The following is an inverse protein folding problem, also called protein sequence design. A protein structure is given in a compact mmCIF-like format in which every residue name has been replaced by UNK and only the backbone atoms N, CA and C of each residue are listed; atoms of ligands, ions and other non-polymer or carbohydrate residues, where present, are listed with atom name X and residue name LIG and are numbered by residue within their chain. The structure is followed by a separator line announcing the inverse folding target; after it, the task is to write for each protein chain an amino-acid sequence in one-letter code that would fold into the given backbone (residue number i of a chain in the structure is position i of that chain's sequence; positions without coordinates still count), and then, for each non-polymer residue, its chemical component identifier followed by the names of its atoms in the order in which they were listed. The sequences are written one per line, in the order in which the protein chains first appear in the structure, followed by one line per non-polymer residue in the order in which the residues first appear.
data_IF_708672217394
#
_entry.id   IF_708672217394
#
_cell.length_a   1.000
_cell.length_b   1.000
_cell.length_c   1.000
_cell.angle_alpha   90.00
_cell.angle_beta   90.00
_cell.angle_gamma   90.00
#
_symmetry.space_group_name_H-M   'P 1'
#
loop_
_entity.id
_entity.type
_entity.pdbx_description
1 polymer ?
#
# COMPACT_ATOMS: atom_id res chain seq x y z
N UNK A 1 -37.09 -75.37 -19.40
CA UNK A 1 -36.36 -73.84 -20.09
C UNK A 1 -34.81 -74.00 -19.66
N UNK A 2 -34.20 -73.96 -21.12
CA UNK A 2 -32.48 -73.82 -21.03
C UNK A 2 -32.17 -72.84 -21.43
N UNK A 3 -31.65 -71.86 -20.17
CA UNK A 3 -30.96 -70.38 -20.02
C UNK A 3 -29.42 -70.44 -20.72
N UNK A 4 -29.90 -70.12 -21.78
CA UNK A 4 -28.44 -69.95 -22.71
C UNK A 4 -27.57 -68.82 -21.64
N UNK A 5 -26.67 -69.09 -20.64
CA UNK A 5 -25.76 -68.73 -20.22
C UNK A 5 -24.85 -67.95 -21.71
N UNK A 6 -25.00 -66.80 -21.99
CA UNK A 6 -24.07 -65.92 -23.04
C UNK A 6 -22.67 -65.52 -22.33
N UNK A 7 -21.75 -66.24 -22.51
CA UNK A 7 -20.47 -65.67 -21.58
C UNK A 7 -20.23 -64.08 -22.58
N UNK A 8 -19.87 -63.55 -21.58
CA UNK A 8 -18.89 -62.12 -21.85
C UNK A 8 -18.25 -62.36 -23.39
N UNK A 9 -17.46 -61.54 -24.27
CA UNK A 9 -16.77 -62.66 -24.89
C UNK A 9 -15.25 -60.90 -24.57
N UNK A 10 -13.96 -61.52 -24.93
CA UNK A 10 -12.71 -60.93 -24.59
C UNK A 10 -12.94 -59.70 -24.83
N UNK A 11 -13.52 -59.66 -26.36
CA UNK A 11 -13.93 -57.98 -27.02
C UNK A 11 -14.76 -57.03 -26.29
N UNK A 12 -16.17 -57.97 -26.39
CA UNK A 12 -16.91 -56.36 -24.88
C UNK A 12 -16.43 -56.05 -23.88
N UNK A 13 -14.80 -56.94 -22.98
CA UNK A 13 -14.38 -56.44 -21.92
C UNK A 13 -13.54 -55.31 -22.52
N UNK A 14 -12.90 -55.59 -22.87
CA UNK A 14 -11.61 -54.72 -24.38
C UNK A 14 -12.33 -53.57 -24.36
N UNK A 15 -13.70 -53.21 -25.02
CA UNK A 15 -14.09 -51.92 -25.65
C UNK A 15 -14.58 -50.95 -24.41
N UNK A 16 -15.36 -52.42 -23.50
CA UNK A 16 -15.83 -51.74 -21.70
C UNK A 16 -14.92 -50.99 -21.01
N UNK A 17 -13.79 -51.47 -21.00
CA UNK A 17 -12.53 -50.90 -20.60
C UNK A 17 -12.05 -49.59 -21.15
N UNK A 18 -11.78 -49.86 -22.60
CA UNK A 18 -11.58 -48.61 -23.58
C UNK A 18 -12.58 -47.16 -23.34
N UNK A 19 -14.21 -47.45 -22.78
CA UNK A 19 -14.96 -46.60 -22.84
C UNK A 19 -14.92 -46.22 -21.38
N UNK A 20 -14.24 -46.85 -20.42
CA UNK A 20 -14.31 -46.30 -19.13
C UNK A 20 -13.30 -45.77 -19.03
N UNK A 21 -11.86 -46.19 -19.77
CA UNK A 21 -10.77 -45.12 -19.52
C UNK A 21 -10.95 -43.93 -20.39
N UNK A 22 -11.92 -43.96 -21.17
CA UNK A 22 -11.84 -42.55 -22.04
C UNK A 22 -12.89 -40.99 -21.29
N UNK A 23 -13.97 -42.12 -20.33
CA UNK A 23 -14.64 -41.11 -19.88
C UNK A 23 -14.15 -41.00 -18.44
N UNK A 24 -13.49 -41.76 -17.64
CA UNK A 24 -12.80 -41.38 -16.88
C UNK A 24 -11.56 -40.42 -16.70
N UNK A 25 -11.28 -40.07 -18.14
CA UNK A 25 -10.32 -39.21 -18.25
C UNK A 25 -10.96 -37.73 -18.45
N UNK A 26 -12.31 -37.84 -19.43
CA UNK A 26 -13.42 -36.80 -19.81
C UNK A 26 -13.07 -36.14 -18.09
N UNK A 27 -14.09 -36.82 -17.34
CA UNK A 27 -14.90 -36.76 -15.82
C UNK A 27 -13.51 -36.06 -14.91
N UNK A 28 -12.18 -36.38 -14.94
CA UNK A 28 -10.72 -35.70 -14.82
C UNK A 28 -10.35 -34.39 -15.12
N UNK A 29 -10.83 -34.19 -16.28
CA UNK A 29 -10.39 -33.07 -16.92
C UNK A 29 -11.55 -32.09 -16.48
N UNK A 30 -12.60 -32.73 -16.85
CA UNK A 30 -14.03 -31.30 -16.76
C UNK A 30 -13.94 -31.33 -14.74
N UNK A 31 -13.23 -32.43 -13.80
CA UNK A 31 -13.34 -31.55 -12.70
C UNK A 31 -12.07 -30.94 -11.92
N UNK A 32 -11.02 -30.95 -12.94
CA UNK A 32 -9.67 -30.25 -13.26
C UNK A 32 -10.10 -28.46 -13.33
N UNK A 33 -10.89 -28.25 -14.43
CA UNK A 33 -11.66 -27.32 -15.03
C UNK A 33 -12.62 -26.68 -13.93
N UNK A 34 -13.54 -27.11 -13.46
CA UNK A 34 -14.49 -26.88 -12.45
C UNK A 34 -13.81 -26.25 -10.82
N UNK A 35 -13.21 -26.89 -10.35
CA UNK A 35 -11.63 -26.96 -9.43
C UNK A 35 -11.13 -25.69 -10.01
N UNK A 36 -10.57 -25.08 -10.62
CA UNK A 36 -10.06 -23.99 -11.16
C UNK A 36 -11.04 -22.74 -10.94
N UNK A 37 -12.23 -23.20 -11.95
CA UNK A 37 -13.08 -21.81 -11.67
C UNK A 37 -13.40 -21.47 -10.59
N UNK A 38 -13.74 -22.73 -9.83
CA UNK A 38 -14.45 -22.17 -8.51
C UNK A 38 -12.92 -21.77 -7.47
N UNK A 39 -11.81 -22.25 -7.29
CA UNK A 39 -11.25 -21.45 -6.84
C UNK A 39 -10.61 -19.69 -7.70
N UNK A 40 -10.52 -19.67 -8.58
CA UNK A 40 -10.46 -18.53 -9.66
C UNK A 40 -11.69 -17.18 -8.61
N UNK A 41 -13.19 -18.11 -8.83
CA UNK A 41 -14.24 -17.70 -8.62
C UNK A 41 -14.34 -17.13 -7.19
N UNK A 42 -13.73 -17.89 -6.14
CA UNK A 42 -13.72 -17.58 -4.74
C UNK A 42 -12.98 -16.64 -4.29
N UNK A 43 -11.48 -16.89 -4.59
CA UNK A 43 -10.41 -15.94 -4.41
C UNK A 43 -10.49 -14.60 -4.89
N UNK A 44 -11.60 -14.40 -5.92
CA UNK A 44 -11.25 -13.25 -6.73
C UNK A 44 -12.53 -12.46 -5.84
N UNK A 45 -13.53 -12.73 -4.98
CA UNK A 45 -14.70 -12.25 -4.41
C UNK A 45 -14.49 -11.49 -3.07
N UNK A 46 -13.22 -12.25 -2.23
CA UNK A 46 -12.48 -11.91 -0.90
C UNK A 46 -11.96 -11.08 -1.52
N UNK A 47 -10.99 -11.41 -2.44
CA UNK A 47 -9.88 -10.15 -2.41
C UNK A 47 -10.57 -8.67 -3.34
N UNK A 48 -11.68 -9.06 -4.06
CA UNK A 48 -12.43 -7.92 -4.25
C UNK A 48 -13.03 -6.85 -2.75
N UNK A 49 -13.20 -7.73 -2.32
CA UNK A 49 -13.98 -7.23 -1.12
C UNK A 49 -13.05 -6.84 -0.26
N UNK A 50 -11.85 -6.83 -0.11
CA UNK A 50 -10.96 -6.33 0.58
C UNK A 50 -10.40 -5.06 -0.07
N UNK A 51 -10.10 -5.21 -1.09
CA UNK A 51 -9.55 -4.22 -2.06
C UNK A 51 -10.52 -2.71 -1.75
N UNK A 52 -11.96 -3.55 -1.79
CA UNK A 52 -13.09 -2.15 -2.28
C UNK A 52 -13.41 -1.78 -0.67
N UNK A 53 -13.38 -2.67 0.75
CA UNK A 53 -13.02 -1.96 1.95
C UNK A 53 -11.80 -1.24 2.46
N UNK A 54 -10.62 -1.30 1.82
CA UNK A 54 -9.42 -0.88 2.09
C UNK A 54 -9.31 0.82 1.26
N UNK A 55 -9.66 1.18 0.15
CA UNK A 55 -9.73 1.52 -0.82
C UNK A 55 -10.85 2.39 -0.48
N UNK A 56 -12.01 2.27 0.16
CA UNK A 56 -13.36 3.52 0.58
C UNK A 56 -12.77 3.81 1.49
N UNK A 57 -12.22 3.20 2.62
CA UNK A 57 -11.31 3.67 4.14
C UNK A 57 -10.67 4.77 3.67
N UNK A 58 -9.78 4.29 2.68
CA UNK A 58 -8.47 5.54 2.13
C UNK A 58 -8.91 6.99 1.62
N UNK A 59 -10.31 6.03 0.43
CA UNK A 59 -10.97 7.16 -0.05
C UNK A 59 -11.36 8.37 0.88
N UNK A 60 -12.31 7.88 2.27
CA UNK A 60 -12.84 8.46 3.16
C UNK A 60 -11.74 9.24 3.91
N UNK A 61 -10.64 8.96 4.65
CA UNK A 61 -9.91 9.99 4.78
C UNK A 61 -8.93 10.96 3.72
N UNK A 62 -9.02 10.39 2.34
CA UNK A 62 -8.35 11.54 1.83
C UNK A 62 -9.96 12.69 1.14
N UNK A 63 -10.95 12.48 1.13
CA UNK A 63 -11.98 13.52 1.12
C UNK A 63 -12.51 14.24 2.07
N UNK A 64 -11.92 13.73 3.18
CA UNK A 64 -11.92 14.82 4.55
C UNK A 64 -11.04 15.23 4.78
N UNK A 65 -9.88 15.12 3.49
CA UNK A 65 -8.27 15.95 4.11
C UNK A 65 -8.75 17.57 4.13
N UNK A 66 -8.22 17.64 5.11
CA UNK A 66 -8.26 19.67 5.08
C UNK A 66 -7.20 20.70 4.66
N UNK A 67 -7.16 21.65 4.64
CA UNK A 67 -6.34 22.93 3.64
C UNK A 67 -6.75 23.80 4.59
N UNK A 68 -6.59 24.28 5.75
CA UNK A 68 -6.60 25.72 6.66
C UNK A 68 -5.65 25.71 7.41
N UNK A 69 -5.59 26.53 8.24
CA UNK A 69 -4.81 27.29 9.42
C UNK A 69 -5.33 27.19 10.40
N UNK A 70 -5.31 25.97 11.36
CA UNK A 70 -6.18 25.66 12.35
C UNK A 70 -5.89 26.89 13.61
N UNK A 71 -4.71 27.48 13.84
CA UNK A 71 -4.53 28.44 14.84
C UNK A 71 -4.87 29.98 14.51
N UNK A 72 -5.14 30.03 13.11
CA UNK A 72 -4.99 31.73 12.76
C UNK A 72 -3.56 32.11 12.58
N UNK A 73 -2.55 31.09 12.51
CA UNK A 73 -1.21 31.96 12.67
C UNK A 73 -0.51 31.68 11.17
N UNK A 74 -1.30 31.39 10.16
CA UNK A 74 -0.78 31.17 9.05
C UNK A 74 0.25 29.89 8.65
N UNK A 75 -0.28 28.67 9.60
CA UNK A 75 0.43 27.28 9.13
C UNK A 75 -0.88 26.27 8.74
N UNK A 76 -0.75 26.15 7.35
CA UNK A 76 -1.73 25.28 6.58
C UNK A 76 -1.04 23.74 7.04
N UNK A 77 -2.45 23.07 6.94
CA UNK A 77 -1.79 21.62 7.83
C UNK A 77 -1.27 20.99 6.35
N UNK A 78 -0.14 20.60 6.32
CA UNK A 78 0.44 19.94 5.39
C UNK A 78 0.14 18.50 5.00
N UNK A 79 0.15 17.99 3.62
CA UNK A 79 -0.05 16.66 3.16
C UNK A 79 1.49 16.52 2.63
N UNK A 80 1.82 15.36 2.74
CA UNK A 80 3.11 14.49 2.43
C UNK A 80 3.18 13.41 1.93
N UNK A 81 3.48 12.75 0.80
CA UNK A 81 3.67 11.83 0.21
C UNK A 81 5.07 12.02 0.30
N UNK A 82 5.66 10.71 0.88
CA UNK A 82 7.04 9.92 0.76
C UNK A 82 7.25 8.60 0.51
N UNK A 83 8.21 8.42 -0.63
CA UNK A 83 8.62 7.29 -0.68
C UNK A 83 10.29 7.20 -0.37
N UNK A 84 10.45 8.30 0.68
CA UNK A 84 11.62 8.04 1.44
C UNK A 84 11.43 7.66 3.03
N UNK A 85 12.40 6.40 3.05
CA UNK A 85 12.93 6.14 4.48
C UNK A 85 12.08 6.23 5.98
N UNK A 86 11.31 5.91 6.23
CA UNK A 86 10.55 5.47 6.96
C UNK A 86 11.55 4.97 7.65
N UNK A 87 13.00 4.70 8.26
CA UNK A 87 13.82 4.00 9.16
C UNK A 87 12.39 3.42 10.75
N UNK A 88 11.64 2.21 9.93
CA UNK A 88 11.17 1.56 10.86
C UNK A 88 12.15 0.70 11.00
N UNK A 89 12.40 0.88 12.83
CA UNK A 89 13.67 0.21 13.20
C UNK A 89 12.64 -1.87 13.63
N UNK A 90 13.76 -1.94 12.54
CA UNK A 90 13.30 -3.52 12.57
C UNK A 90 14.32 -4.46 13.68
N UNK A 91 13.81 -4.53 14.88
CA UNK A 91 14.45 -5.41 15.92
C UNK A 91 14.95 -6.31 14.84
N UNK A 92 16.31 -6.57 15.00
CA UNK A 92 17.28 -7.55 14.60
C UNK A 92 16.60 -8.84 15.35
N UNK A 93 16.22 -9.88 13.87
CA UNK A 93 16.05 -11.40 14.23
C UNK A 93 17.17 -11.92 15.17
N UNK A 94 17.30 -12.10 16.26
CA UNK A 94 18.63 -12.65 16.79
C UNK A 94 20.44 -12.28 17.29
N UNK A 95 20.03 -10.62 17.37
CA UNK A 95 21.05 -10.35 17.76
C UNK A 95 21.06 -9.21 19.33
N UNK A 96 21.00 -9.58 20.34
CA UNK A 96 21.34 -9.02 21.68
C UNK A 96 22.50 -7.60 21.61
N UNK A 97 22.62 -7.07 20.74
CA UNK A 97 23.29 -5.91 20.64
C UNK A 97 22.73 -4.80 21.05
N UNK A 98 22.80 -3.92 21.70
CA UNK A 98 22.13 -2.80 21.83
C UNK A 98 21.58 -1.54 20.37
N UNK A 99 22.51 -2.10 19.62
CA UNK A 99 22.27 -1.28 18.59
C UNK A 99 21.27 -1.52 17.50
N UNK A 100 20.45 -0.44 17.78
CA UNK A 100 19.08 -0.08 16.61
C UNK A 100 19.41 -0.20 15.13
N UNK A 101 19.90 -0.88 14.46
CA UNK A 101 19.98 -1.15 13.09
C UNK A 101 19.01 -0.38 11.98
N UNK A 102 19.11 0.67 11.47
CA UNK A 102 18.30 1.22 10.97
C UNK A 102 18.91 0.57 9.60
N UNK A 103 17.39 -0.47 9.00
CA UNK A 103 17.34 -0.95 7.78
C UNK A 103 16.90 0.41 6.44
N UNK A 104 18.14 0.72 5.89
CA UNK A 104 17.61 1.75 5.13
C UNK A 104 17.12 0.94 3.50
N UNK A 105 15.93 0.90 3.20
CA UNK A 105 15.15 0.58 1.87
C UNK A 105 15.02 1.73 0.99
N UNK A 106 15.24 1.19 -0.39
CA UNK A 106 15.81 1.94 -1.48
C UNK A 106 14.96 2.72 -1.95
N UNK A 107 15.14 3.89 -2.54
CA UNK A 107 13.71 4.88 -3.07
C UNK A 107 13.04 3.79 -4.54
N UNK A 108 11.65 3.74 -3.74
CA UNK A 108 10.70 3.01 -4.53
C UNK A 108 10.64 1.21 -4.14
N UNK A 109 10.93 0.81 -2.97
CA UNK A 109 10.79 -0.07 -2.47
C UNK A 109 9.36 -0.01 -1.99
N UNK A 110 8.66 -0.69 -1.72
CA UNK A 110 7.23 -0.78 -1.10
C UNK A 110 6.85 -0.09 0.31
N UNK A 111 7.91 -0.66 1.24
CA UNK A 111 8.05 -0.08 2.59
C UNK A 111 8.16 1.14 2.41
N UNK A 112 8.58 1.86 1.83
CA UNK A 112 8.66 3.24 1.70
C UNK A 112 7.75 4.02 1.68
N UNK A 113 6.62 3.90 1.54
CA UNK A 113 5.76 4.69 0.86
C UNK A 113 5.01 4.99 2.84
N UNK A 114 5.22 6.42 3.07
CA UNK A 114 4.11 7.01 4.17
C UNK A 114 3.55 8.10 2.97
N UNK A 115 1.77 8.09 3.29
CA UNK A 115 0.96 9.31 3.41
C UNK A 115 1.10 9.76 4.26
N UNK A 116 0.86 11.04 4.46
CA UNK A 116 0.27 11.80 6.05
C UNK A 116 -0.26 13.04 5.11
N UNK A 117 -1.32 13.45 6.24
CA UNK A 117 -2.03 14.77 6.14
C UNK A 117 -3.29 14.93 7.20
N UNK A 118 -3.36 16.06 7.68
CA UNK A 118 -4.42 16.27 8.20
C UNK A 118 -5.80 16.44 7.63
N UNK A 119 -7.04 15.62 8.28
CA UNK A 119 -8.24 15.96 8.07
C UNK A 119 -9.31 16.03 9.05
N UNK A 120 -10.34 16.50 8.15
CA UNK A 120 -11.85 16.34 9.54
C UNK A 120 -12.15 15.31 9.90
N UNK A 121 -12.89 14.46 11.15
CA UNK A 121 -13.56 13.78 11.65
C UNK A 121 -14.80 13.60 10.77
N UNK A 122 -14.29 12.46 9.81
CA UNK A 122 -16.00 11.66 8.92
C UNK A 122 -17.11 10.95 9.71
N UNK A 123 -18.14 11.11 9.43
CA UNK A 123 -19.53 11.56 10.12
C UNK A 123 -19.38 10.39 11.08
N UNK A 124 -19.14 8.64 10.69
CA UNK A 124 -18.66 7.67 11.93
C UNK A 124 -18.14 7.97 12.70
N UNK A 125 -16.56 8.54 12.30
CA UNK A 125 -15.70 9.07 13.73
C UNK A 125 -16.63 10.50 14.93
N UNK A 126 -17.18 11.10 13.91
CA UNK A 126 -17.59 12.26 15.05
C UNK A 126 -19.16 11.73 16.05
N UNK A 127 -19.72 10.78 15.29
CA UNK A 127 -20.33 9.72 16.50
C UNK A 127 -19.76 9.23 17.46
N UNK A 128 -18.24 9.04 17.76
CA UNK A 128 -18.20 8.54 18.85
C UNK A 128 -17.42 9.37 19.77
N UNK A 129 -17.96 8.85 21.13
CA UNK A 129 -18.12 9.32 22.22
C UNK A 129 -16.78 9.93 22.24
N UNK A 130 -15.71 9.13 22.22
CA UNK A 130 -13.96 9.49 22.31
C UNK A 130 -13.83 11.04 21.55
N UNK A 131 -13.98 10.52 20.41
CA UNK A 131 -13.90 11.74 19.44
C UNK A 131 -14.45 13.55 19.64
N UNK A 132 -15.37 13.01 21.01
CA UNK A 132 -16.17 14.26 21.35
C UNK A 132 -15.27 14.49 22.85
N UNK A 133 -14.32 14.23 22.91
CA UNK A 133 -13.93 14.45 24.20
C UNK A 133 -12.45 14.50 24.20
N UNK A 134 -11.58 14.45 22.77
CA UNK A 134 -10.39 14.60 22.56
C UNK A 134 -10.32 16.20 23.08
N UNK A 135 -8.98 16.72 23.19
CA UNK A 135 -8.65 18.24 23.38
C UNK A 135 -9.14 18.80 24.24
N UNK A 136 -10.18 18.32 25.32
CA UNK A 136 -11.08 18.52 26.42
C UNK A 136 -9.94 18.88 27.52
N UNK A 137 -9.12 18.36 27.96
CA UNK A 137 -8.11 18.74 28.62
C UNK A 137 -6.82 18.56 28.35
N UNK A 138 -6.12 18.96 29.23
CA UNK A 138 -4.44 18.59 28.70
C UNK A 138 -3.65 18.09 29.76
N UNK A 139 -3.14 16.94 29.03
CA UNK A 139 -2.24 15.34 29.51
C UNK A 139 -1.83 14.39 27.92
N UNK A 140 -1.87 12.90 28.66
CA UNK A 140 -1.62 11.84 27.63
C UNK A 140 -2.83 11.68 27.63
N UNK A 141 -4.45 11.23 28.39
CA UNK A 141 -5.61 11.62 28.19
C UNK A 141 -6.17 12.78 27.32
N UNK A 142 -5.34 13.12 26.88
CA UNK A 142 -5.94 14.62 25.54
C UNK A 142 -6.01 13.91 24.05
N UNK A 143 -4.89 13.14 24.28
CA UNK A 143 -5.10 12.37 22.85
C UNK A 143 -6.08 11.50 22.32
N UNK A 144 -6.69 11.26 21.52
CA UNK A 144 -7.37 9.91 20.50
C UNK A 144 -5.96 9.25 19.66
N UNK A 145 -5.80 8.37 19.79
CA UNK A 145 -4.70 7.67 19.33
C UNK A 145 -5.35 6.10 18.65
N UNK A 146 -6.57 5.73 19.23
CA UNK A 146 -7.01 4.39 18.80
C UNK A 146 -6.47 3.38 19.72
N UNK A 147 -6.02 3.50 20.80
CA UNK A 147 -5.62 2.77 22.04
C UNK A 147 -6.27 2.89 23.43
N UNK A 148 -6.84 2.13 24.19
CA UNK A 148 -7.08 2.40 25.33
C UNK A 148 -7.70 3.33 25.71
N UNK A 149 -8.63 4.21 24.34
CA UNK A 149 -9.25 5.18 24.69
C UNK A 149 -10.44 4.98 25.81
N UNK A 150 -11.07 4.57 25.63
CA UNK A 150 -12.20 3.99 26.65
C UNK A 150 -11.70 3.91 28.28
N UNK A 151 -10.86 3.43 28.75
CA UNK A 151 -9.90 3.44 29.77
C UNK A 151 -9.45 4.61 30.13
N UNK A 152 -8.83 5.56 29.32
CA UNK A 152 -8.36 6.71 29.92
C UNK A 152 -9.43 7.33 29.73
N UNK A 153 -10.96 7.51 29.12
CA UNK A 153 -11.75 8.57 28.99
C UNK A 153 -12.26 7.23 30.10
N UNK A 154 -12.62 6.73 30.80
CA UNK A 154 -13.25 5.93 31.57
C UNK A 154 -12.67 6.79 32.98
N UNK A 155 -11.63 6.84 33.50
CA UNK A 155 -10.66 8.09 34.33
C UNK A 155 -11.00 9.32 33.98
N UNK A 156 -11.82 9.49 33.10
CA UNK A 156 -12.15 10.72 33.09
C UNK A 156 -13.89 11.43 34.02
N UNK A 157 -14.28 10.03 33.68
CA UNK A 157 -15.93 10.29 34.18
C UNK A 157 -15.87 10.06 35.55
N UNK A 158 -14.98 10.13 36.09
CA UNK A 158 -15.02 9.86 37.93
C UNK A 158 -14.55 11.21 38.66
N UNK A 159 -15.57 12.56 39.12
CA UNK A 159 -14.87 13.24 39.31
C UNK A 159 -14.64 13.91 41.05
N UNK A 160 -14.35 12.36 41.60
CA UNK A 160 -13.08 12.56 42.91
C UNK A 160 -11.71 12.58 42.28
N UNK A 161 -11.38 12.27 41.27
CA UNK A 161 -9.96 12.36 40.92
C UNK A 161 -9.22 13.84 40.55
N UNK A 162 -10.38 15.03 40.58
CA UNK A 162 -10.16 15.73 39.98
C UNK A 162 -9.75 17.48 40.51
N UNK A 163 -9.10 17.11 41.54
CA UNK A 163 -8.26 18.35 42.32
C UNK A 163 -6.82 18.85 42.18
N UNK A 164 -6.57 19.33 40.89
CA UNK A 164 -5.30 20.28 40.67
C UNK A 164 -4.80 21.17 39.50
N UNK A 165 -4.23 22.51 40.08
CA UNK A 165 -4.08 23.37 39.34
C UNK A 165 -3.94 23.02 38.12
N UNK A 166 -4.37 24.15 37.02
CA UNK A 166 -4.89 23.79 36.19
C UNK A 166 -3.46 24.13 35.08
N UNK A 167 -2.98 23.04 34.11
CA UNK A 167 -1.54 23.06 33.43
C UNK A 167 -1.76 24.14 32.09
N UNK A 168 -0.80 24.55 31.71
CA UNK A 168 -1.54 25.87 30.40
C UNK A 168 -1.46 24.61 29.10
N UNK A 169 -2.74 25.29 28.28
CA UNK A 169 -2.52 24.98 26.92
C UNK A 169 -3.46 23.58 26.54
N UNK A 170 -5.17 23.65 26.40
CA UNK A 170 -5.55 22.80 25.65
C UNK A 170 -5.78 23.31 23.94
N UNK A 171 -5.46 22.24 23.21
CA UNK A 171 -5.70 22.60 21.82
C UNK A 171 -7.22 21.94 21.73
N UNK A 172 -8.33 22.67 21.36
CA UNK A 172 -9.86 22.16 21.28
C UNK A 172 -9.01 21.14 20.24
N UNK A 173 -10.42 19.78 20.10
CA UNK A 173 -10.64 19.43 18.98
C UNK A 173 -11.19 20.08 17.84
N UNK A 174 -10.30 20.66 16.88
CA UNK A 174 -11.53 21.40 15.98
C UNK A 174 -11.87 20.59 15.13
N UNK A 175 -12.10 19.84 15.29
CA UNK A 175 -12.87 18.64 14.57
C UNK A 175 -11.40 18.25 13.29
N UNK A 176 -10.36 18.39 13.51
CA UNK A 176 -9.13 17.72 13.21
C UNK A 176 -8.49 16.58 13.84
N UNK A 177 -7.94 15.62 12.41
CA UNK A 177 -6.79 14.73 13.24
C UNK A 177 -5.77 14.67 11.97
N UNK A 178 -4.58 14.01 12.74
CA UNK A 178 -3.42 13.37 11.62
C UNK A 178 -3.74 12.35 11.53
N UNK A 179 -3.81 12.31 9.70
CA UNK A 179 -3.64 10.02 9.66
C UNK A 179 -2.26 10.35 8.94
N UNK A 180 -1.75 8.71 9.21
CA UNK A 180 -0.89 8.42 8.53
C UNK A 180 -1.19 7.05 7.81
N UNK A 181 -0.79 6.41 6.84
CA UNK A 181 -0.84 5.43 6.12
C UNK A 181 0.56 4.98 5.83
N UNK A 182 0.84 3.62 5.41
CA UNK A 182 2.07 3.02 5.60
C UNK A 182 2.27 1.65 5.70
N UNK A 183 3.27 0.76 4.52
CA UNK A 183 2.94 -0.35 4.38
C UNK A 183 4.01 -1.05 5.05
N UNK A 184 3.75 -2.05 5.88
CA UNK A 184 5.25 -2.72 6.44
C UNK A 184 4.49 -4.29 6.95
N UNK A 185 5.63 -5.22 7.45
CA UNK A 185 5.50 -6.36 7.09
C UNK A 185 5.24 -6.61 8.66
N UNK A 186 3.51 -7.04 8.83
CA UNK A 186 2.99 -7.74 10.05
C UNK A 186 3.52 -9.17 10.67
N UNK A 187 3.19 -9.24 11.78
CA UNK A 187 3.91 -10.75 12.75
C UNK A 187 3.37 -11.98 11.68
N UNK A 188 2.12 -12.15 11.39
CA UNK A 188 2.06 -12.84 10.31
C UNK A 188 1.84 -12.76 9.00
N UNK A 189 2.76 -12.58 8.42
CA UNK A 189 2.70 -12.37 6.76
C UNK A 189 3.32 -13.25 6.44
N UNK A 190 3.40 -13.83 5.09
CA UNK A 190 3.85 -14.44 4.24
C UNK A 190 5.11 -13.44 3.59
N UNK A 191 6.16 -14.45 3.52
CA UNK A 191 7.32 -14.35 2.85
C UNK A 191 7.32 -13.35 1.68
N UNK A 192 7.83 -11.78 1.77
CA UNK A 192 7.69 -10.60 0.70
C UNK A 192 5.84 -10.68 0.55
N UNK A 193 4.92 -11.16 1.53
CA UNK A 193 3.50 -9.90 1.74
C UNK A 193 3.45 -8.84 2.50
N UNK A 194 3.18 -8.20 2.77
CA UNK A 194 2.87 -6.78 3.57
C UNK A 194 1.89 -6.85 4.16
N UNK A 195 1.43 -6.14 4.91
CA UNK A 195 0.27 -5.40 5.92
C UNK A 195 0.15 -3.96 5.81
N UNK A 196 -1.24 -3.17 5.30
CA UNK A 196 -1.08 -2.01 4.86
C UNK A 196 -1.81 -1.58 6.99
N UNK A 197 -0.81 -0.53 6.88
CA UNK A 197 -1.72 0.15 8.53
C UNK A 197 -1.94 1.38 8.05
N UNK A 198 -3.08 1.99 9.03
CA UNK A 198 -3.73 3.23 9.06
C UNK A 198 -2.99 3.66 10.59
N UNK A 199 -2.64 4.68 11.34
CA UNK A 199 -2.62 5.15 12.14
C UNK A 199 -3.27 6.85 11.82
N UNK A 200 -3.52 7.35 13.41
CA UNK A 200 -4.46 8.51 13.01
C UNK A 200 -4.35 9.22 14.85
N UNK A 201 -4.00 10.70 14.95
CA UNK A 201 -4.11 11.16 16.14
C UNK A 201 -4.98 12.51 15.97
N UNK A 202 -5.54 12.19 17.10
CA UNK A 202 -6.05 14.07 17.86
C UNK A 202 -6.02 14.45 19.35
N UNK A 203 -5.62 15.65 19.40
CA UNK A 203 -5.35 16.57 18.58
C UNK A 203 -4.25 16.90 17.68
N UNK A 204 -4.73 17.83 16.61
CA UNK A 204 -3.71 18.08 15.27
C UNK A 204 -2.28 18.82 16.28
N UNK A 205 -0.80 18.79 15.80
CA UNK A 205 0.83 19.49 16.29
C UNK A 205 1.04 18.55 17.56
N UNK A 206 1.89 19.50 17.99
CA UNK A 206 2.23 19.45 19.84
C UNK A 206 3.36 18.19 18.63
N UNK A 207 4.50 18.06 19.78
CA UNK A 207 5.90 17.34 19.83
C UNK A 207 5.66 15.96 19.79
N UNK A 208 4.64 15.52 19.23
CA UNK A 208 4.48 13.87 19.04
C UNK A 208 3.20 14.12 17.67
N UNK A 209 3.69 15.16 17.01
CA UNK A 209 2.71 15.26 15.49
C UNK A 209 3.29 14.28 14.72
N UNK A 210 2.13 13.52 13.86
CA UNK A 210 2.27 12.39 12.50
C UNK A 210 2.90 14.16 11.53
N UNK A 211 2.80 14.88 11.55
CA UNK A 211 2.98 15.90 9.94
C UNK A 211 4.31 16.38 10.40
N UNK A 212 5.20 16.13 11.15
CA UNK A 212 6.64 16.52 11.72
C UNK A 212 7.74 16.60 10.38
N UNK A 213 8.61 17.55 10.11
CA UNK A 213 9.76 16.72 9.25
C UNK A 213 10.31 15.34 9.18
N UNK A 214 10.31 15.00 10.24
CA UNK A 214 11.01 13.92 10.57
C UNK A 214 9.83 12.83 11.53
N UNK A 215 9.04 11.95 10.85
CA UNK A 215 8.05 11.41 11.76
C UNK A 215 9.03 9.87 12.63
N UNK A 216 9.69 10.04 11.58
CA UNK A 216 10.34 8.24 12.30
C UNK A 216 10.99 8.44 14.15
N UNK A 217 11.11 9.93 14.31
CA UNK A 217 11.11 10.23 15.70
C UNK A 217 10.29 9.96 16.29
N UNK A 218 8.99 9.59 16.10
CA UNK A 218 7.78 9.60 16.65
C UNK A 218 7.22 8.25 16.28
N UNK A 219 7.19 7.70 15.24
CA UNK A 219 6.82 6.33 14.58
C UNK A 219 7.63 5.46 14.53
N UNK A 220 8.00 5.12 15.82
CA UNK A 220 9.10 3.91 15.98
C UNK A 220 8.65 2.46 16.45
N UNK A 221 8.73 1.45 16.09
CA UNK A 221 8.17 -0.07 16.03
C UNK A 221 7.61 -0.62 16.89
N UNK A 222 8.20 -0.11 18.03
CA UNK A 222 7.09 0.09 19.61
C UNK A 222 5.92 1.05 18.93
N UNK A 223 6.60 2.15 19.32
CA UNK A 223 5.04 3.22 18.90
C UNK A 223 3.67 2.49 17.84
N UNK A 224 4.69 2.26 16.51
CA UNK A 224 3.72 1.83 15.64
C UNK A 224 2.73 0.46 16.08
N UNK A 225 3.24 -0.68 16.82
CA UNK A 225 2.95 -1.35 17.51
C UNK A 225 1.83 -1.09 18.24
N UNK A 226 1.82 -0.31 19.05
CA UNK A 226 0.79 0.16 20.29
C UNK A 226 -0.01 0.86 19.03
N UNK A 227 0.05 1.95 18.63
CA UNK A 227 -1.04 2.85 17.63
C UNK A 227 -1.65 2.73 16.34
N UNK A 228 -0.65 1.72 15.53
CA UNK A 228 -1.04 1.26 13.88
C UNK A 228 -2.22 0.11 14.21
N UNK A 229 -3.39 0.69 13.26
CA UNK A 229 -4.42 -0.75 13.04
C UNK A 229 -4.16 -0.69 11.90
N UNK A 230 -3.66 -2.38 11.41
CA UNK A 230 -4.11 -2.94 10.62
C UNK A 230 -5.20 -3.22 9.84
N UNK A 231 -4.99 -2.79 8.20
CA UNK A 231 -5.96 -2.43 7.67
C UNK A 231 -6.47 -3.54 6.82
N UNK A 232 -5.41 -3.96 5.99
CA UNK A 232 -5.33 -5.35 5.41
C UNK A 232 -4.14 -5.68 4.62
N UNK A 233 -4.04 -7.02 5.02
CA UNK A 233 -3.26 -7.69 5.09
C UNK A 233 -2.98 -8.79 3.33
N UNK A 234 -1.67 -8.98 3.42
CA UNK A 234 -1.32 -9.90 1.97
C UNK A 234 -1.15 -8.72 1.08
N UNK A 235 -0.60 -7.73 1.26
CA UNK A 235 -0.25 -6.74 0.04
C UNK A 235 1.07 -7.18 -0.32
N UNK A 236 1.08 -7.44 -1.67
CA UNK A 236 2.67 -7.55 -2.79
C UNK A 236 3.12 -5.76 -2.71
N UNK A 237 2.63 -5.44 -2.89
CA UNK A 237 2.75 -3.87 -3.52
C UNK A 237 1.56 -2.97 -3.00
N UNK A 238 2.00 -1.45 -2.69
CA UNK A 238 1.40 -0.54 -2.30
C UNK A 238 1.67 0.71 -2.74
N UNK A 239 1.56 1.39 -3.88
CA UNK A 239 2.03 2.71 -4.40
C UNK A 239 1.14 3.63 -4.48
N UNK A 240 1.38 4.92 -4.51
CA UNK A 240 0.55 6.09 -4.51
C UNK A 240 1.10 7.49 -5.62
N UNK A 241 0.88 7.42 -6.21
CA UNK A 241 0.69 8.73 -7.62
C UNK A 241 -0.08 9.99 -7.49
N UNK A 242 0.80 11.25 -7.23
CA UNK A 242 0.05 12.41 -7.20
C UNK A 242 -0.04 13.17 -8.20
N UNK A 243 -1.20 13.60 -9.01
CA UNK A 243 -0.95 14.43 -9.92
C UNK A 243 -1.41 15.92 -9.67
N UNK A 244 -0.08 16.56 -10.45
CA UNK A 244 0.42 18.06 -10.13
C UNK A 244 0.22 19.26 -10.86
N UNK A 245 0.20 20.14 -11.28
CA UNK A 245 -0.12 20.60 -12.01
C UNK A 245 0.85 20.91 -13.48
N UNK A 246 1.64 19.81 -12.99
CA UNK A 246 2.41 19.71 -14.45
C UNK A 246 2.05 18.79 -15.21
N UNK A 247 1.24 17.49 -14.58
CA UNK A 247 1.14 16.30 -14.89
C UNK A 247 -0.10 16.89 -16.10
N UNK A 248 0.26 16.05 -17.97
CA UNK A 248 -0.54 15.85 -18.62
C UNK A 248 -1.27 14.37 -18.25
N UNK A 249 -0.29 13.55 -18.09
CA UNK A 249 -1.11 12.14 -17.87
C UNK A 249 0.19 11.06 -17.25
N UNK A 250 -0.51 10.20 -16.29
CA UNK A 250 -0.28 9.58 -15.09
C UNK A 250 1.34 9.01 -16.12
N UNK A 251 1.49 7.94 -16.31
CA UNK A 251 2.95 7.31 -16.56
C UNK A 251 3.23 6.67 -15.45
N UNK A 252 2.28 6.18 -15.21
CA UNK A 252 2.33 5.57 -14.09
C UNK A 252 3.54 4.11 -13.48
N UNK A 253 3.63 3.87 -14.67
CA UNK A 253 4.51 2.43 -14.54
C UNK A 253 5.88 3.01 -15.06
N UNK A 254 6.10 4.29 -15.21
CA UNK A 254 7.37 4.87 -15.72
C UNK A 254 7.80 5.51 -14.41
N UNK A 255 6.93 5.54 -13.33
CA UNK A 255 6.86 7.07 -12.05
C UNK A 255 7.58 5.66 -10.98
N UNK A 256 6.41 5.01 -10.77
CA UNK A 256 6.64 3.97 -10.18
C UNK A 256 7.66 3.25 -10.71
N UNK A 257 8.22 3.09 -11.40
CA UNK A 257 10.11 2.54 -11.85
C UNK A 257 10.80 3.40 -11.31
N UNK A 258 11.09 4.35 -10.65
CA UNK A 258 12.04 5.33 -10.43
C UNK A 258 12.20 6.37 -11.80
N UNK A 259 11.35 6.68 -12.75
CA UNK A 259 11.89 7.09 -13.46
C UNK A 259 11.48 8.62 -13.78
N UNK A 260 11.15 8.97 -12.73
CA UNK A 260 10.85 10.27 -11.97
C UNK A 260 12.19 11.30 -11.70
N UNK A 261 12.87 10.09 -10.62
CA UNK A 261 13.88 10.93 -9.68
C UNK A 261 15.03 11.43 -10.03
N UNK A 262 14.63 12.93 -9.85
CA UNK A 262 15.70 14.30 -10.07
C UNK A 262 15.31 14.48 -11.37
N UNK A 263 14.32 14.25 -12.21
CA UNK A 263 13.62 15.08 -13.64
C UNK A 263 13.24 16.21 -13.32
N UNK A 264 13.76 17.34 -14.13
CA UNK A 264 12.51 18.89 -13.71
C UNK A 264 11.12 18.51 -13.93
N UNK A 265 10.32 18.95 -13.37
CA UNK A 265 8.41 18.39 -13.87
C UNK A 265 7.69 18.82 -14.96
N UNK A 266 8.45 18.22 -16.01
CA UNK A 266 7.80 17.10 -17.38
C UNK A 266 6.63 16.76 -17.01
N UNK A 267 5.59 17.20 -17.66
CA UNK A 267 4.19 16.16 -17.97
C UNK A 267 4.02 15.26 -17.08
N UNK A 268 4.13 14.47 -16.02
CA UNK A 268 3.87 13.36 -15.40
C UNK A 268 3.69 13.42 -13.90
N UNK A 269 3.18 12.84 -13.22
CA UNK A 269 2.94 12.87 -12.02
C UNK A 269 4.34 12.14 -10.90
N UNK A 270 3.90 12.48 -9.72
CA UNK A 270 4.95 12.98 -8.85
C UNK A 270 4.58 11.38 -8.31
N UNK A 271 5.80 11.05 -7.85
CA UNK A 271 6.21 9.97 -6.81
C UNK A 271 6.10 10.68 -5.14
N UNK A 272 6.71 12.10 -5.01
CA UNK A 272 7.10 12.44 -4.12
C UNK A 272 5.87 14.04 -3.58
N UNK A 273 5.27 14.31 -2.89
CA UNK A 273 4.21 15.27 -2.45
C UNK A 273 5.05 16.20 -1.47
N UNK A 274 5.05 17.07 -1.37
CA UNK A 274 5.64 17.99 -0.14
C UNK A 274 4.61 19.03 -0.09
N UNK A 275 3.96 19.28 0.21
CA UNK A 275 2.56 20.70 0.13
C UNK A 275 3.33 21.57 0.61
N UNK A 276 3.66 22.00 1.61
CA UNK A 276 4.95 22.85 1.72
C UNK A 276 6.26 23.24 0.91
N UNK A 277 6.61 22.51 0.09
CA UNK A 277 7.78 22.79 -0.80
C UNK A 277 8.73 22.99 -0.32
N UNK A 278 9.04 22.90 0.78
CA UNK A 278 10.20 23.51 1.44
C UNK A 278 11.02 22.06 2.16
N UNK A 279 10.51 21.20 2.52
CA UNK A 279 10.89 19.83 3.10
C UNK A 279 11.60 18.79 2.02
N UNK A 280 11.25 18.76 1.38
CA UNK A 280 11.85 17.46 0.54
C UNK A 280 12.02 17.58 -1.41
N UNK A 281 13.42 17.58 -0.92
CA UNK A 281 14.80 17.90 -1.72
C UNK A 281 13.85 16.98 -3.62
N UNK A 282 13.63 15.53 -3.33
CA UNK A 282 12.80 14.97 -4.77
C UNK A 282 11.83 15.43 -5.19
N UNK A 283 11.36 16.45 -4.75
CA UNK A 283 10.19 17.03 -5.05
C UNK A 283 10.12 18.16 -6.02
N UNK A 284 9.16 17.25 -7.04
CA UNK A 284 9.60 18.54 -8.50
C UNK A 284 8.72 20.08 -8.71
N UNK A 285 7.90 20.05 -7.39
CA UNK A 285 7.82 21.54 -6.87
C UNK A 285 8.23 22.22 -5.63
N UNK A 286 8.96 21.41 -5.50
CA UNK A 286 10.14 22.07 -4.00
C UNK A 286 11.13 22.99 -4.52
N UNK A 287 10.89 24.28 -3.64
CA UNK A 287 11.69 25.44 -3.56
C UNK A 287 12.08 26.17 -2.42
N UNK A 288 12.33 24.76 -1.34
CA UNK A 288 13.41 24.81 -0.66
C UNK A 288 12.55 25.85 0.94
N UNK A 289 13.29 25.52 1.89
CA UNK A 289 13.03 25.98 3.16
C UNK A 289 12.21 27.25 3.38
N UNK A 290 12.89 28.29 2.61
CA UNK A 290 11.64 30.02 2.40
C UNK A 290 10.56 29.79 1.82
N UNK A 291 9.94 28.59 1.53
CA UNK A 291 8.20 28.30 1.12
C UNK A 291 7.81 27.71 2.65
N UNK A 292 8.25 26.92 3.84
CA UNK A 292 7.84 26.44 4.61
C UNK A 292 6.64 27.77 5.66
N UNK A 293 7.42 28.59 5.58
CA UNK A 293 6.24 29.71 6.21
C UNK A 293 5.18 30.43 5.35
N UNK A 294 5.21 30.53 3.78
CA UNK A 294 4.66 30.62 3.00
C UNK A 294 3.70 30.09 2.60
N UNK A 295 2.48 29.74 3.57
CA UNK A 295 1.02 29.13 3.12
C UNK A 295 0.40 29.56 2.17
N UNK A 296 0.71 30.79 1.27
CA UNK A 296 0.20 31.37 0.29
C UNK A 296 0.75 30.18 -1.04
N UNK A 297 1.69 29.68 -1.04
CA UNK A 297 2.76 28.95 -2.08
C UNK A 297 2.44 27.67 -1.99
N UNK A 298 1.59 27.22 -0.86
CA UNK A 298 0.97 25.39 -1.09
C UNK A 298 0.44 24.53 -1.74
N UNK A 299 1.11 23.67 -2.37
CA UNK A 299 0.74 22.90 -3.05
C UNK A 299 -0.13 21.90 -2.75
N UNK A 300 -1.47 21.21 -3.51
CA UNK A 300 -2.06 19.99 -2.59
C UNK A 300 -2.46 19.22 -4.49
N UNK A 301 -2.01 17.84 -4.11
CA UNK A 301 -2.92 17.00 -5.46
C UNK A 301 -4.02 17.26 -6.18
N UNK A 302 -4.41 16.86 -7.42
CA UNK A 302 -5.60 17.45 -7.41
C UNK A 302 -5.97 16.19 -7.40
N UNK A 303 -5.62 15.21 -7.73
CA UNK A 303 -6.12 13.98 -7.88
C UNK A 303 -4.66 12.80 -7.58
N UNK A 304 -5.34 11.65 -7.15
CA UNK A 304 -4.17 11.10 -6.37
C UNK A 304 -4.91 9.11 -7.15
N UNK A 305 -3.90 8.48 -7.81
CA UNK A 305 -3.74 7.60 -7.97
C UNK A 305 -3.52 6.30 -7.00
N UNK A 306 -4.16 5.52 -6.43
CA UNK A 306 -3.58 4.23 -5.72
C UNK A 306 -3.37 3.00 -6.61
N UNK A 307 -2.53 2.37 -6.60
CA UNK A 307 -1.82 0.83 -7.33
C UNK A 307 -1.95 -0.07 -6.21
N UNK A 308 -2.73 -1.06 -5.81
CA UNK A 308 -2.12 -1.83 -4.84
C UNK A 308 -2.33 -3.40 -5.87
N UNK A 309 -1.44 -4.16 -5.34
CA UNK A 309 -1.26 -5.55 -5.99
C UNK A 309 -1.73 -6.07 -4.30
N UNK A 310 -2.08 -7.20 -4.72
CA UNK A 310 -2.70 -7.93 -3.34
C UNK A 310 -1.61 -9.38 -4.43
N UNK A 311 -1.13 -10.44 -3.00
CA UNK A 311 -0.60 -11.98 -3.01
C UNK A 311 -2.22 -12.63 -3.13
N UNK A 312 -2.22 -14.08 -4.46
CA UNK A 312 -2.49 -14.54 -4.10
C UNK A 312 -3.58 -15.41 -3.03
N UNK A 313 -4.86 -15.90 -2.61
CA UNK A 313 -4.99 -16.13 -1.49
C UNK A 313 -4.56 -17.30 -0.94
N UNK A 314 -3.91 -17.55 0.35
CA UNK A 314 -2.88 -18.32 1.45
C UNK A 314 -1.59 -18.06 0.81
N UNK A 315 -1.35 -16.98 0.10
CA UNK A 315 0.63 -16.91 -0.01
C UNK A 315 1.54 -17.72 -0.40
N UNK A 316 0.55 -18.98 -1.08
CA UNK A 316 2.01 -19.62 -1.85
C UNK A 316 2.62 -19.49 -2.64
N UNK A 317 4.00 -19.27 -3.05
CA UNK A 317 3.98 -18.90 -4.36
C UNK A 317 3.52 -19.36 -5.47
N UNK A 318 3.13 -18.63 -6.50
CA UNK A 318 1.93 -18.75 -7.63
C UNK A 318 2.40 -19.53 -8.82
N UNK A 319 4.31 -19.95 -8.97
CA UNK A 319 4.95 -20.43 -9.61
C UNK A 319 6.54 -20.54 -8.67
N UNK A 320 7.11 -21.40 -9.32
CA UNK A 320 8.70 -21.32 -9.36
C UNK A 320 9.35 -20.90 -10.38
N UNK A 321 10.79 -20.61 -10.16
CA UNK A 321 11.88 -20.06 -11.38
C UNK A 321 12.32 -21.68 -11.82
N UNK A 322 12.34 -21.44 -13.02
CA UNK A 322 12.79 -23.51 -13.64
C UNK A 322 14.42 -23.52 -13.48
N UNK A 323 15.33 -22.04 -13.66
CA UNK A 323 16.56 -22.36 -14.29
C UNK A 323 16.97 -21.02 -13.49
N UNK A 324 18.72 -20.90 -12.76
CA UNK A 324 18.98 -19.68 -12.51
C UNK A 324 18.85 -18.55 -13.54
N UNK A 325 18.66 -17.28 -12.74
CA UNK A 325 18.61 -15.77 -13.71
C UNK A 325 19.49 -14.79 -12.97
N UNK A 326 20.63 -14.51 -14.11
CA UNK A 326 21.78 -13.58 -13.57
C UNK A 326 21.44 -12.29 -14.15
N UNK A 327 21.88 -11.13 -13.36
CA UNK A 327 21.46 -10.05 -12.78
C UNK A 327 20.84 -8.76 -14.57
N UNK A 328 21.70 -9.28 -15.88
CA UNK A 328 21.08 -8.77 -16.68
C UNK A 328 20.16 -9.81 -18.22
N UNK A 329 20.00 -10.80 -17.38
CA UNK A 329 18.87 -11.67 -18.37
C UNK A 329 17.51 -11.51 -18.17
N UNK A 330 16.83 -11.41 -19.31
CA UNK A 330 15.58 -10.60 -19.67
C UNK A 330 14.48 -12.01 -19.96
N UNK A 331 14.98 -12.91 -19.86
CA UNK A 331 14.47 -14.79 -20.34
C UNK A 331 14.25 -14.86 -18.85
N UNK A 332 13.01 -15.31 -18.24
CA UNK A 332 12.64 -15.91 -17.03
C UNK A 332 11.60 -16.56 -17.28
N UNK A 333 12.45 -18.03 -16.74
CA UNK A 333 11.49 -19.37 -17.00
C UNK A 333 10.84 -19.83 -15.91
N UNK A 334 9.56 -19.64 -15.82
CA UNK A 334 8.43 -20.16 -15.04
C UNK A 334 7.80 -22.06 -14.80
N UNK A 335 7.64 -22.54 -13.99
CA UNK A 335 6.82 -23.69 -13.94
C UNK A 335 5.53 -23.24 -13.96
N UNK A 336 4.80 -23.06 -13.64
CA UNK A 336 3.19 -22.75 -13.98
C UNK A 336 3.45 -21.46 -15.71
N UNK A 337 2.58 -21.61 -16.17
CA UNK A 337 2.56 -20.85 -17.58
C UNK A 337 1.33 -20.43 -17.67
N UNK A 338 0.02 -20.67 -16.70
CA UNK A 338 -1.23 -20.70 -17.13
C UNK A 338 -0.98 -19.19 -16.10
N UNK A 339 -0.72 -18.73 -14.94
CA UNK A 339 -0.55 -17.72 -14.64
C UNK A 339 -0.44 -16.43 -15.38
N UNK A 340 0.43 -16.27 -15.97
CA UNK A 340 0.33 -15.02 -17.36
C UNK A 340 -0.37 -15.92 -19.15
N UNK A 341 -0.84 -16.86 -19.30
CA UNK A 341 -1.47 -16.95 -20.04
C UNK A 341 -2.66 -15.97 -20.94
N UNK A 342 -2.95 -15.32 -19.91
CA UNK A 342 -3.62 -14.28 -19.93
C UNK A 342 -3.81 -12.85 -20.26
N UNK A 343 -2.24 -12.40 -20.26
CA UNK A 343 -1.66 -11.19 -20.61
C UNK A 343 -1.81 -10.50 -21.63
N UNK A 344 -2.08 -11.01 -22.47
CA UNK A 344 -2.39 -10.48 -24.31
C UNK A 344 -3.80 -10.28 -24.32
N UNK A 345 -4.82 -10.99 -23.34
CA UNK A 345 -5.52 -10.31 -23.11
C UNK A 345 -6.15 -9.03 -22.36
N UNK A 346 -5.06 -8.56 -21.87
CA UNK A 346 -5.09 -7.40 -21.18
C UNK A 346 -5.54 -8.22 -19.56
N UNK A 347 -5.83 -9.11 -19.29
CA UNK A 347 -6.33 -9.91 -17.94
C UNK A 347 -5.30 -10.30 -17.18
N UNK A 348 -4.03 -10.84 -17.51
CA UNK A 348 -3.27 -11.51 -16.90
C UNK A 348 -2.08 -10.28 -16.03
N UNK A 349 -1.46 -11.05 -14.63
CA UNK A 349 -0.64 -9.88 -13.87
C UNK A 349 0.38 -9.46 -14.92
N UNK A 350 0.56 -7.99 -15.06
CA UNK A 350 1.99 -7.17 -15.39
C UNK A 350 3.35 -7.45 -14.61
N UNK A 351 3.16 -7.82 -13.83
CA UNK A 351 4.36 -8.01 -12.88
C UNK A 351 4.36 -9.41 -12.04
N UNK A 352 5.39 -9.28 -11.43
CA UNK A 352 6.06 -10.43 -10.80
C UNK A 352 7.20 -10.00 -9.53
N UNK A 353 7.35 -11.04 -8.83
CA UNK A 353 7.71 -11.05 -7.71
C UNK A 353 8.74 -11.97 -7.73
N UNK A 354 10.54 -11.72 -7.51
CA UNK A 354 10.96 -13.05 -6.81
C UNK A 354 11.89 -12.43 -5.73
N UNK A 355 11.58 -13.08 -4.62
CA UNK A 355 12.12 -12.75 -3.43
C UNK A 355 11.74 -11.22 -3.27
N UNK A 356 13.01 -10.13 -3.55
CA UNK A 356 12.93 -8.69 -3.61
C UNK A 356 12.87 -7.93 -4.54
N UNK A 357 12.92 -8.43 -5.73
CA UNK A 357 12.67 -7.83 -7.25
C UNK A 357 11.44 -7.79 -7.82
N UNK A 358 10.78 -7.04 -8.56
CA UNK A 358 9.72 -6.72 -9.13
C UNK A 358 10.41 -6.37 -10.43
N UNK A 359 9.69 -7.36 -10.95
CA UNK A 359 9.83 -7.31 -12.55
C UNK A 359 8.56 -6.96 -13.62
N UNK A 360 8.72 -6.95 -14.56
CA UNK A 360 7.81 -6.29 -15.42
C UNK A 360 7.61 -7.60 -16.65
N UNK A 361 6.26 -7.97 -17.00
CA UNK A 361 6.41 -9.07 -17.68
C UNK A 361 5.78 -8.72 -19.36
N UNK A 362 6.96 -8.51 -20.28
CA UNK A 362 6.98 -7.28 -21.70
C UNK A 362 5.84 -8.61 -22.72
N UNK A 363 6.31 -9.40 -22.36
CA UNK A 363 5.81 -11.01 -23.55
C UNK A 363 5.87 -12.16 -22.84
N UNK A 364 4.96 -13.16 -22.89
CA UNK A 364 4.84 -14.49 -22.81
C UNK A 364 4.96 -15.37 -23.77
N UNK A 365 5.73 -16.17 -23.57
CA UNK A 365 5.53 -18.04 -24.72
C UNK A 365 5.32 -18.91 -23.99
N UNK A 366 4.52 -19.09 -23.32
CA UNK A 366 3.81 -20.51 -22.29
C UNK A 366 4.84 -20.55 -21.02
N UNK A 367 5.68 -21.49 -20.94
CA UNK A 367 6.78 -20.69 -19.60
C UNK A 367 7.84 -19.75 -19.90
N UNK A 368 8.08 -18.95 -21.05
CA UNK A 368 9.25 -18.67 -20.80
C UNK A 368 8.81 -17.18 -21.12
N UNK A 369 8.76 -16.39 -20.25
CA UNK A 369 8.38 -14.97 -19.96
C UNK A 369 9.46 -14.31 -20.51
N UNK A 370 9.67 -12.78 -21.12
CA UNK A 370 10.66 -11.57 -21.41
C UNK A 370 9.99 -10.81 -20.49
N UNK A 371 10.89 -9.92 -19.61
CA UNK A 371 10.36 -8.99 -18.63
C UNK A 371 12.07 -8.17 -18.92
N UNK A 372 11.07 -6.82 -18.21
CA UNK A 372 11.98 -5.58 -17.65
C UNK A 372 12.03 -6.52 -16.02
N UNK A 373 13.33 -5.79 -15.83
CA UNK A 373 13.81 -6.19 -14.71
C UNK A 373 14.39 -4.96 -13.62
N UNK A 374 14.26 -5.33 -12.36
CA UNK A 374 14.23 -3.68 -11.54
C UNK A 374 13.40 -2.84 -11.57
N UNK A 375 12.35 -2.88 -11.71
CA UNK A 375 11.16 -2.21 -11.46
C UNK A 375 10.54 -2.12 -10.16
N UNK A 376 9.75 -0.94 -10.39
CA UNK A 376 8.75 -0.74 -8.89
C UNK A 376 9.76 -0.46 -7.48
N UNK A 377 10.92 -0.04 -8.11
CA UNK A 377 11.95 0.86 -7.22
C UNK A 377 13.02 -0.50 -6.93
N UNK A 378 12.71 -1.46 -7.12
CA UNK A 378 13.83 -2.95 -6.82
C UNK A 378 15.03 -2.85 -8.04
N UNK A 379 16.07 -3.23 -7.50
CA UNK A 379 17.44 -3.40 -8.47
C UNK A 379 16.97 -4.84 -9.14
N UNK A 380 17.76 -4.91 -10.39
CA UNK A 380 17.98 -6.64 -10.48
C UNK A 380 19.00 -7.10 -10.01
N UNK A 381 18.54 -8.63 -9.53
CA UNK A 381 19.27 -9.10 -8.36
C UNK A 381 19.60 -10.26 -9.03
N UNK A 382 20.49 -11.31 -8.62
CA UNK A 382 20.31 -12.69 -9.08
C UNK A 382 19.76 -13.95 -8.42
N UNK A 383 18.76 -14.97 -9.21
CA UNK A 383 17.39 -15.27 -8.78
C UNK A 383 18.20 -17.37 -9.02
N UNK A 384 18.15 -18.04 -8.11
CA UNK A 384 18.41 -19.82 -8.20
C UNK A 384 17.23 -20.01 -8.83
N UNK A 385 17.41 -21.40 -9.33
CA UNK A 385 16.23 -22.59 -9.63
C UNK A 385 15.72 -23.15 -8.63
N UNK A 386 13.72 -22.98 -8.79
CA UNK A 386 13.58 -23.11 -7.31
C UNK A 386 12.93 -21.99 -6.85
N UNK A 387 13.72 -20.78 -6.65
CA UNK A 387 13.11 -19.31 -6.12
C UNK A 387 11.56 -18.94 -6.58
N UNK A 388 10.67 -19.04 -5.41
CA UNK A 388 9.77 -18.38 -5.37
C UNK A 388 9.09 -17.24 -6.32
N UNK A 389 7.95 -17.46 -7.23
CA UNK A 389 7.91 -16.38 -8.02
C UNK A 389 5.99 -16.25 -7.61
N UNK A 390 5.65 -14.65 -7.25
CA UNK A 390 4.44 -14.74 -6.54
C UNK A 390 3.83 -13.42 -7.92
N UNK A 391 3.24 -13.68 -7.80
CA UNK A 391 2.25 -12.43 -9.22
C UNK A 391 0.78 -12.77 -9.06
N UNK A 392 0.71 -11.16 -8.33
CA UNK A 392 -0.49 -10.65 -7.03
C UNK A 392 -1.85 -10.04 -9.10
N UNK A 393 -3.05 -9.80 -8.20
CA UNK A 393 -3.79 -8.79 -8.86
C UNK A 393 -3.36 -7.60 -8.27
N UNK A 394 -3.73 -6.60 -9.59
CA UNK A 394 -3.33 -5.33 -9.78
C UNK A 394 -4.32 -4.34 -9.58
N UNK A 395 -4.64 -3.58 -8.73
CA UNK A 395 -6.11 -2.73 -8.86
C UNK A 395 -5.60 -1.34 -9.24
N UNK A 396 -6.58 -0.60 -9.46
CA UNK A 396 -6.14 0.68 -10.10
C UNK A 396 -7.45 1.79 -9.37
N UNK A 397 -7.12 3.10 -8.70
CA UNK A 397 -8.32 3.71 -8.45
C UNK A 397 -7.82 5.16 -8.06
N UNK A 398 -8.37 6.21 -9.56
CA UNK A 398 -8.15 7.03 -9.48
C UNK A 398 -9.14 7.96 -8.55
N UNK A 399 -8.62 8.74 -7.55
CA UNK A 399 -9.10 9.52 -6.69
C UNK A 399 -9.19 11.06 -6.49
N UNK A 400 -10.15 11.92 -7.04
CA UNK A 400 -10.28 13.39 -6.98
C UNK A 400 -9.64 14.12 -5.03
N UNK A 401 -8.97 14.83 -5.02
CA UNK A 401 -8.14 15.47 -3.30
C UNK A 401 -9.59 16.56 -3.64
N UNK A 402 -10.37 16.94 -2.81
CA UNK A 402 -11.67 17.91 -3.17
C UNK A 402 -10.41 19.39 -2.84
N UNK A 403 -9.63 18.93 -1.95
CA UNK A 403 -8.51 20.04 -1.47
C UNK A 403 -7.72 20.21 -2.65
N UNK A 404 -7.69 20.06 -3.61
CA UNK A 404 -6.15 20.36 -4.78
C UNK A 404 -6.31 22.24 -4.79
N UNK A 405 -4.70 22.08 -5.04
CA UNK A 405 -4.43 23.50 -5.16
C UNK A 405 -2.97 23.73 -5.76
N UNK A 406 -3.20 24.78 -6.57
CA UNK A 406 -1.76 25.05 -7.55
C UNK A 406 -1.19 26.17 -7.16
N UNK A 407 -0.06 26.35 -7.22
CA UNK A 407 0.69 27.75 -6.88
C UNK A 407 0.23 28.47 -7.99
N UNK A 408 0.06 30.08 -7.43
CA UNK A 408 0.15 30.82 -7.96
C UNK A 408 1.45 31.37 -9.00
N UNK A 409 1.68 31.14 -10.42
CA UNK A 409 2.39 32.18 -11.24
C UNK A 409 2.36 33.24 -12.00
N UNK A 410 3.09 34.24 -11.02
CA UNK A 410 2.78 35.66 -11.34
C UNK A 410 3.24 36.09 -12.74
N UNK A 411 2.27 36.47 -13.80
CA UNK A 411 2.29 36.37 -14.83
C UNK A 411 3.39 37.40 -15.17
N UNK A 412 4.59 37.11 -15.52
CA UNK A 412 6.12 37.77 -16.19
C UNK A 412 7.60 37.26 -15.18
N UNK A 413 7.56 36.18 -14.28
CA UNK A 413 8.45 35.65 -13.72
C UNK A 413 8.67 34.60 -15.18
N UNK A 414 9.58 34.65 -15.60
CA UNK A 414 9.76 33.41 -16.64
C UNK A 414 10.52 32.76 -16.09
N UNK A 415 10.83 31.51 -17.04
CA UNK A 415 11.75 30.47 -16.22
C UNK A 415 13.37 30.51 -16.43
N UNK A 416 13.84 30.88 -15.28
CA UNK A 416 15.30 31.35 -15.52
C UNK A 416 16.36 29.67 -15.70
#
# INVERSE_FOLDING_TARGET
MRGRRSGITLIELMVAMSIFSVLGLFVFVLMRQSLGIYRSARGGGELNDKMDQTLRLLEEDLRCTWIGDPDGRGVTAPFFLSHDRVSVLVAPEGEESGNVATKTYAAGDPRSLLLRFARTYPGSERESTLARFAGTRPGPEAYIDGVNDLEESGALLDPKKQSGPTPPGLLPPENLMEVAWYLDRGPTDAAHTYTLYRVFRSPMGGKDSLLQKDPSKIMTAEWLEAHASPVVTGILYFGLVCWSQNTKEWREEEVLSGGGLGRKPNDWSELWWDSTRGLYEPFGLGVGGASLGDTEDDVYPKRLRIVVTFAPEGAASTASLVGDVGTRERNVRISDPELFAELDAGRGPRHLRIEDEWMEVVAADGPDLQVRRGVRGTPPARHVSGSAVLAGRTFRRDLIVPAGRSFFRRAGEGVK
#
